data_IF_820314899041
#
_entry.id   IF_820314899041
#
_cell.length_a   1.000
_cell.length_b   1.000
_cell.length_c   1.000
_cell.angle_alpha   90.00
_cell.angle_beta   90.00
_cell.angle_gamma   90.00
#
_symmetry.space_group_name_H-M   'P 1'
#
loop_
_entity.id
_entity.type
_entity.pdbx_description
1 polymer ?
#
# COMPACT_ATOMS: atom_id res chain seq x y z
N UNK A 1 7.37 -23.96 10.09
CA UNK A 1 7.27 -22.41 9.24
C UNK A 1 6.02 -22.62 8.92
N UNK A 2 5.27 -21.96 9.63
CA UNK A 2 4.02 -21.97 9.50
C UNK A 2 3.88 -20.77 8.48
N UNK A 3 3.53 -21.27 7.17
CA UNK A 3 2.47 -19.82 6.31
C UNK A 3 1.38 -19.60 6.75
N UNK A 4 1.44 -18.43 6.89
CA UNK A 4 0.15 -17.58 7.91
C UNK A 4 -0.76 -17.49 6.21
N UNK A 5 -1.88 -17.62 6.17
CA UNK A 5 -2.37 -17.43 5.24
C UNK A 5 -2.95 -15.75 5.05
N UNK A 6 -3.44 -15.03 3.75
CA UNK A 6 -4.04 -13.83 3.27
C UNK A 6 -4.96 -14.04 2.21
N UNK A 7 -5.45 -14.39 1.86
CA UNK A 7 -6.83 -14.11 0.96
C UNK A 7 -7.13 -13.90 -0.61
N UNK A 8 -7.35 -14.65 -1.20
CA UNK A 8 -7.59 -14.14 -2.56
C UNK A 8 -8.07 -12.91 -2.98
N UNK A 9 -7.80 -12.04 -2.24
CA UNK A 9 -8.77 -10.93 -3.01
C UNK A 9 -8.17 -10.31 -4.24
N UNK A 10 -9.29 -10.31 -4.83
CA UNK A 10 -9.16 -9.99 -6.76
C UNK A 10 -7.83 -8.96 -6.60
N UNK A 11 -6.42 -9.35 -7.21
CA UNK A 11 -5.74 -8.89 -7.10
C UNK A 11 -5.17 -7.40 -7.86
N UNK A 12 -5.47 -6.29 -7.39
CA UNK A 12 -5.12 -5.19 -8.12
C UNK A 12 -3.77 -5.33 -8.86
N UNK A 13 -3.91 -5.28 -9.65
CA UNK A 13 -2.39 -5.35 -10.83
C UNK A 13 -1.90 -4.52 -10.68
N UNK A 14 -2.34 -3.38 -9.95
CA UNK A 14 -1.13 -2.31 -9.33
C UNK A 14 -1.26 -1.85 -7.84
N UNK A 15 0.02 -1.56 -6.96
CA UNK A 15 -0.46 -1.12 -6.08
C UNK A 15 0.31 0.29 -5.73
N UNK A 16 -0.11 1.34 -5.01
CA UNK A 16 0.70 2.47 -4.72
C UNK A 16 1.53 2.38 -3.46
N UNK A 17 3.04 2.56 -3.73
CA UNK A 17 3.63 2.39 -2.60
C UNK A 17 4.22 3.69 -2.20
N UNK A 18 4.47 3.59 -0.33
CA UNK A 18 4.57 4.49 0.04
C UNK A 18 6.23 3.88 1.19
N UNK A 19 7.02 4.75 0.19
CA UNK A 19 8.39 4.13 1.13
C UNK A 19 8.64 5.08 1.92
N UNK A 20 9.05 4.67 2.66
CA UNK A 20 9.66 5.61 4.07
C UNK A 20 11.25 6.18 3.58
N UNK A 21 11.16 6.99 3.68
CA UNK A 21 12.72 8.17 4.00
C UNK A 21 13.68 7.80 4.79
N UNK A 22 13.55 7.09 5.76
CA UNK A 22 14.54 6.97 6.63
C UNK A 22 14.45 5.71 7.10
N UNK A 23 13.58 4.50 6.89
CA UNK A 23 14.17 3.01 6.66
C UNK A 23 13.56 2.13 5.92
N UNK A 24 14.13 2.25 4.87
CA UNK A 24 13.15 1.24 3.66
C UNK A 24 12.72 0.03 4.41
N UNK A 25 12.92 -0.56 5.35
CA UNK A 25 12.36 -1.65 5.40
C UNK A 25 10.64 -1.50 5.95
N UNK A 26 10.16 0.01 6.45
CA UNK A 26 8.51 0.32 6.61
C UNK A 26 7.99 0.56 5.76
N UNK A 27 8.37 0.57 4.46
CA UNK A 27 7.47 0.78 3.21
C UNK A 27 5.84 0.03 3.58
N UNK A 28 5.13 0.88 3.11
CA UNK A 28 3.28 0.77 3.15
C UNK A 28 3.18 0.84 1.82
N UNK A 29 2.24 -0.38 1.44
CA UNK A 29 1.67 -0.35 -0.48
C UNK A 29 0.29 -0.41 0.02
N UNK A 30 -0.66 -0.12 -0.47
CA UNK A 30 -2.03 -0.39 -1.03
C UNK A 30 -2.72 -0.76 -2.56
N UNK A 31 -3.30 -1.74 -2.43
CA UNK A 31 -3.74 -1.85 -3.62
C UNK A 31 -4.83 -0.61 -4.09
N UNK A 32 -4.49 -0.51 -6.08
CA UNK A 32 -4.54 0.69 -6.44
C UNK A 32 -5.56 0.43 -7.72
N UNK A 33 -5.55 1.20 -8.61
CA UNK A 33 -5.86 0.71 -10.00
C UNK A 33 -4.76 1.61 -11.08
N UNK A 34 -5.23 1.25 -12.38
CA UNK A 34 -4.04 2.00 -13.25
C UNK A 34 -3.90 3.09 -13.23
N UNK A 35 -4.86 4.02 -12.46
CA UNK A 35 -4.53 5.50 -12.68
C UNK A 35 -3.63 6.07 -11.15
N UNK A 36 -3.35 4.88 -10.28
CA UNK A 36 -3.14 4.85 -8.82
C UNK A 36 -4.38 5.58 -7.64
N UNK A 37 -5.57 5.18 -8.16
CA UNK A 37 -6.42 5.56 -7.23
C UNK A 37 -7.11 4.40 -6.66
N UNK A 38 -6.59 4.44 -4.81
CA UNK A 38 -6.94 3.38 -3.95
C UNK A 38 -8.28 3.43 -3.51
N UNK A 39 -9.05 1.97 -3.53
CA UNK A 39 -10.62 1.95 -3.17
C UNK A 39 -10.35 1.61 -1.59
N UNK A 40 -10.66 3.02 -0.96
CA UNK A 40 -10.73 3.22 0.38
C UNK A 40 -11.87 2.11 1.37
N UNK A 41 -12.90 2.37 0.12
CA UNK A 41 -14.24 1.44 0.97
C UNK A 41 -13.68 -0.35 0.62
N UNK A 42 -12.86 -0.37 -0.44
CA UNK A 42 -12.31 -2.03 -0.50
C UNK A 42 -11.74 -2.53 0.58
N UNK A 43 -11.22 -1.41 1.02
CA UNK A 43 -9.99 -2.46 2.36
C UNK A 43 -10.72 -1.86 3.48
N UNK A 44 -9.88 -2.59 4.81
CA UNK A 44 -10.31 -3.30 5.88
C UNK A 44 -10.14 -1.65 6.76
N UNK A 45 -10.81 -1.09 8.15
CA UNK A 45 -10.91 -0.02 8.84
C UNK A 45 -9.01 0.32 9.02
N UNK A 46 -8.44 -0.80 9.30
CA UNK A 46 -6.92 -0.73 9.57
C UNK A 46 -6.24 -0.19 8.36
N UNK A 47 -6.01 -0.76 7.21
CA UNK A 47 -5.72 -0.17 6.19
C UNK A 47 -5.85 1.07 5.67
N UNK A 48 -7.24 1.18 5.99
CA UNK A 48 -7.88 2.77 5.71
C UNK A 48 -7.30 3.84 6.44
N UNK A 49 -7.14 3.58 7.83
CA UNK A 49 -6.60 4.22 8.60
C UNK A 49 -4.31 4.23 7.92
N UNK A 50 -3.95 3.67 7.93
CA UNK A 50 -2.85 3.36 8.07
C UNK A 50 -2.34 4.30 5.97
N UNK A 51 -3.35 4.23 5.31
CA UNK A 51 -3.26 4.74 4.25
C UNK A 51 -3.39 6.23 4.41
N UNK A 52 -4.34 6.39 5.11
CA UNK A 52 -4.87 8.08 5.85
C UNK A 52 -3.33 8.59 6.60
N UNK A 53 -2.70 7.65 7.22
CA UNK A 53 -1.83 8.05 8.08
C UNK A 53 -0.92 8.39 7.06
N UNK A 54 0.26 7.44 6.21
CA UNK A 54 0.83 7.34 5.13
C UNK A 54 0.78 8.79 4.15
N UNK A 55 -0.44 8.88 3.73
CA UNK A 55 -0.89 10.24 2.78
C UNK A 55 -0.40 11.68 3.79
N UNK A 56 -0.93 11.55 4.97
CA UNK A 56 -0.59 12.78 5.68
C UNK A 56 1.17 13.25 6.17
N UNK A 57 1.55 11.95 6.16
CA UNK A 57 3.36 12.06 6.76
C UNK A 57 3.79 11.83 5.55
N UNK A 58 3.43 12.03 3.99
CA UNK A 58 4.38 12.49 2.80
C UNK A 58 5.15 13.81 2.87
N UNK A 59 6.39 13.78 2.69
CA UNK A 59 7.29 14.96 2.38
C UNK A 59 8.17 14.68 4.06
N UNK A 60 7.60 14.04 5.10
CA UNK A 60 7.97 13.89 6.79
C UNK A 60 8.93 12.37 6.87
N UNK A 61 7.71 11.44 6.58
CA UNK A 61 7.80 10.02 6.94
C UNK A 61 8.71 8.97 5.87
N UNK A 62 7.01 9.73 5.00
CA UNK A 62 7.43 8.68 3.47
C UNK A 62 7.44 9.89 2.37
N UNK A 63 8.17 9.44 1.51
CA UNK A 63 8.43 9.65 -0.23
C UNK A 63 6.68 10.02 -0.76
N UNK A 64 7.24 10.86 -1.65
CA UNK A 64 5.39 10.74 -2.97
C UNK A 64 5.24 9.74 -3.41
N UNK A 65 4.82 9.06 -2.82
CA UNK A 65 3.94 7.45 -3.31
C UNK A 65 3.96 7.47 -4.85
N UNK A 66 4.24 6.27 -5.36
CA UNK A 66 4.41 6.01 -6.81
C UNK A 66 3.75 4.77 -7.12
N UNK A 67 2.51 4.58 -8.11
CA UNK A 67 2.49 3.34 -8.49
C UNK A 67 3.07 2.44 -9.24
N UNK A 68 2.93 0.99 -8.74
CA UNK A 68 3.81 0.09 -9.45
C UNK A 68 3.08 -1.50 -10.01
N UNK A 69 3.53 -1.72 -10.69
CA UNK A 69 2.80 -3.33 -11.07
C UNK A 69 3.09 -4.31 -9.86
N UNK A 70 1.56 -4.59 -9.53
CA UNK A 70 1.79 -5.44 -8.38
C UNK A 70 2.85 -6.97 -8.75
N UNK A 71 3.76 -7.31 -7.98
CA UNK A 71 4.48 -8.32 -8.64
C UNK A 71 3.86 -9.40 -7.79
N UNK A 72 3.32 -10.65 -8.77
CA UNK A 72 2.48 -11.64 -8.68
C UNK A 72 4.12 -12.71 -8.04
N UNK A 73 3.46 -12.84 -6.74
CA UNK A 73 4.03 -14.09 -6.53
C UNK A 73 3.91 -15.35 -6.63
#
# INVERSE_FOLDING_TARGET
>A
MSHSSSSMQTAAAFEIRFQSLFNQGRALAFPCDSTGLVNLDAMSEKARNNYLFARGMIGREYATPFVQPREPH
#
